data_IF_138934865617
#
_entry.id   IF_138934865617
#
_cell.length_a   1.000
_cell.length_b   1.000
_cell.length_c   1.000
_cell.angle_alpha   90.00
_cell.angle_beta   90.00
_cell.angle_gamma   90.00
#
_symmetry.space_group_name_H-M   'P 1'
#
loop_
_entity.id
_entity.type
_entity.pdbx_description
1 polymer ?
#
# COMPACT_ATOMS: atom_id res chain seq x y z
N UNK A 1 0.51 -10.84 -29.94
CA UNK A 1 -0.06 -10.02 -28.60
C UNK A 1 0.27 -10.56 -27.67
N UNK A 2 0.57 -10.56 -26.53
CA UNK A 2 0.39 -11.04 -25.49
C UNK A 2 -0.71 -10.43 -25.00
N UNK A 3 -1.88 -11.26 -23.93
CA UNK A 3 -2.51 -10.96 -23.70
C UNK A 3 -2.83 -10.14 -22.27
N UNK A 4 -3.13 -8.69 -21.71
CA UNK A 4 -3.08 -8.07 -21.10
C UNK A 4 -2.61 -8.71 -19.55
N UNK A 5 -1.54 -8.84 -18.94
CA UNK A 5 -1.57 -9.60 -17.39
C UNK A 5 -2.60 -8.59 -16.97
N UNK A 6 -3.22 -9.63 -16.18
CA UNK A 6 -4.46 -9.50 -15.24
C UNK A 6 -3.50 -9.13 -13.90
N UNK A 7 -3.48 -7.69 -13.01
CA UNK A 7 -3.56 -7.34 -11.95
C UNK A 7 -4.43 -7.51 -10.75
N UNK A 8 -3.91 -8.05 -10.03
CA UNK A 8 -4.41 -8.07 -8.42
C UNK A 8 -4.74 -7.14 -7.97
N UNK A 9 -6.23 -7.31 -7.67
CA UNK A 9 -7.08 -6.16 -6.96
C UNK A 9 -5.73 -5.14 -5.74
N UNK A 10 -5.46 -6.23 -5.01
CA UNK A 10 -4.52 -5.24 -4.01
C UNK A 10 -3.22 -4.84 -4.40
N UNK A 11 -2.23 -5.32 -5.84
CA UNK A 11 -1.55 -5.31 -6.14
C UNK A 11 -2.12 -3.59 -6.72
N UNK A 12 -3.23 -3.41 -6.98
CA UNK A 12 -3.83 -2.48 -8.09
C UNK A 12 -3.70 -1.15 -6.70
N UNK A 13 -4.58 -1.70 -5.85
CA UNK A 13 -4.65 -0.76 -4.35
C UNK A 13 -3.15 -0.40 -4.17
N UNK A 14 -2.40 -1.02 -3.77
CA UNK A 14 -0.52 -0.69 -3.21
C UNK A 14 -0.38 0.11 -4.88
N UNK A 15 -0.71 0.22 -5.37
CA UNK A 15 0.07 1.33 -6.66
C UNK A 15 -0.80 2.57 -7.01
N UNK A 16 -2.03 2.41 -6.35
CA UNK A 16 -2.93 3.46 -5.66
C UNK A 16 -2.53 4.38 -5.12
N UNK A 17 -2.29 3.51 -3.86
CA UNK A 17 -1.54 4.32 -2.80
C UNK A 17 -0.03 4.58 -2.79
N UNK A 18 0.63 4.11 -3.96
CA UNK A 18 2.09 4.72 -4.06
C UNK A 18 2.19 6.01 -4.71
N UNK A 19 1.29 6.35 -6.13
CA UNK A 19 0.83 7.12 -6.70
C UNK A 19 0.59 8.23 -5.89
N UNK A 20 -0.32 7.78 -4.85
CA UNK A 20 -1.33 9.22 -3.97
C UNK A 20 0.04 9.60 -2.94
N UNK A 21 1.03 8.77 -2.51
CA UNK A 21 1.89 9.57 -1.45
C UNK A 21 2.89 10.05 -2.06
N UNK A 22 3.40 10.27 -3.84
CA UNK A 22 4.31 10.70 -4.27
C UNK A 22 3.84 11.95 -4.62
N UNK A 23 2.46 12.23 -4.51
CA UNK A 23 2.46 13.64 -5.10
C UNK A 23 1.77 14.62 -3.01
N UNK A 24 1.05 13.48 -1.90
CA UNK A 24 0.42 14.61 -1.13
C UNK A 24 1.34 14.43 0.57
N UNK A 25 2.84 13.69 -0.02
CA UNK A 25 3.95 13.48 1.13
C UNK A 25 4.24 14.78 1.59
N UNK A 26 4.36 15.84 2.73
CA UNK A 26 5.03 16.83 3.22
C UNK A 26 6.40 16.48 3.14
N UNK A 27 7.11 16.25 2.35
CA UNK A 27 8.64 15.96 2.67
C UNK A 27 9.57 17.03 4.02
N UNK A 28 8.74 18.22 3.59
CA UNK A 28 9.86 19.69 4.17
C UNK A 28 9.41 19.14 5.76
N UNK A 29 8.15 17.98 6.43
CA UNK A 29 8.50 17.54 7.88
C UNK A 29 8.68 16.04 8.02
N UNK A 30 9.43 15.49 6.99
CA UNK A 30 10.24 14.00 7.25
C UNK A 30 11.18 13.78 8.30
N UNK A 31 10.72 13.10 9.18
CA UNK A 31 11.85 12.42 9.77
C UNK A 31 12.28 11.36 9.37
N UNK A 32 14.14 10.84 10.03
CA UNK A 32 14.62 9.73 9.25
C UNK A 32 13.29 8.21 9.26
N UNK A 33 12.71 8.44 10.37
CA UNK A 33 11.52 7.54 10.24
C UNK A 33 10.26 7.39 9.30
N UNK A 34 10.28 8.73 8.55
CA UNK A 34 8.98 9.04 7.67
C UNK A 34 10.21 8.58 6.20
N UNK A 35 11.28 8.91 6.27
CA UNK A 35 12.13 8.34 5.41
C UNK A 35 12.29 6.96 5.15
N UNK A 36 12.32 6.07 6.12
CA UNK A 36 12.79 4.73 6.05
C UNK A 36 11.18 4.01 6.01
N UNK A 37 10.10 4.60 6.63
CA UNK A 37 8.92 4.26 6.35
C UNK A 37 8.31 3.95 4.72
N UNK A 38 8.79 5.48 3.68
CA UNK A 38 8.41 5.42 2.42
C UNK A 38 9.82 4.65 1.97
N UNK A 39 10.73 4.70 2.11
CA UNK A 39 11.17 3.71 1.60
C UNK A 39 10.89 2.24 1.33
N UNK A 40 10.25 1.64 2.81
CA UNK A 40 9.72 0.50 3.23
C UNK A 40 8.53 -0.19 2.19
N UNK A 41 7.90 1.47 2.02
CA UNK A 41 6.60 0.94 1.28
C UNK A 41 7.00 0.81 -0.13
N UNK A 42 8.06 1.58 -0.96
CA UNK A 42 8.43 1.30 -1.88
C UNK A 42 8.79 0.38 -2.53
N UNK A 43 9.58 -0.54 -1.34
CA UNK A 43 10.76 -2.03 -1.26
C UNK A 43 9.31 -3.12 -1.52
N UNK A 44 8.27 -3.24 -0.46
CA UNK A 44 7.45 -3.57 -0.54
C UNK A 44 6.39 -3.82 -1.81
N UNK A 45 6.22 -3.12 -2.50
CA UNK A 45 5.44 -2.56 -3.92
C UNK A 45 6.53 -3.21 -5.12
N UNK A 46 7.52 -2.56 -5.08
CA UNK A 46 8.63 -3.03 -5.83
C UNK A 46 8.53 -4.53 -5.94
N UNK A 47 8.51 -5.14 -4.59
CA UNK A 47 8.41 -6.57 -4.87
C UNK A 47 7.55 -7.25 -5.40
N UNK A 48 6.23 -6.92 -5.06
CA UNK A 48 4.65 -7.54 -4.90
C UNK A 48 4.35 -7.14 -7.05
N UNK A 49 5.00 -5.75 -7.67
CA UNK A 49 5.10 -5.59 -8.95
C UNK A 49 5.35 -6.46 -9.64
N UNK A 50 6.60 -6.99 -9.52
CA UNK A 50 6.96 -8.03 -10.59
C UNK A 50 6.25 -9.67 -10.79
N UNK A 51 5.13 -9.50 -9.70
CA UNK A 51 4.39 -10.71 -9.76
C UNK A 51 2.76 -10.05 -9.76
N UNK A 52 2.22 -9.25 -10.55
CA UNK A 52 1.18 -8.64 -10.23
C UNK A 52 0.01 -9.18 -10.08
N UNK A 53 0.14 -10.49 -11.04
CA UNK A 53 -1.17 -11.67 -10.85
C UNK A 53 -1.45 -12.15 -9.89
N UNK A 54 -0.60 -12.22 -8.88
CA UNK A 54 -0.23 -13.00 -7.56
C UNK A 54 -0.49 -11.96 -6.15
N UNK A 55 -1.76 -12.53 -5.31
CA UNK A 55 -1.70 -11.17 -4.35
C UNK A 55 -1.10 -10.97 -3.40
N UNK A 56 -0.18 -10.37 -2.44
CA UNK A 56 0.79 -9.75 -1.74
C UNK A 56 0.68 -11.04 -0.57
N UNK A 57 0.98 -10.79 -0.01
CA UNK A 57 1.65 -12.20 1.05
C UNK A 57 0.71 -11.06 2.60
N UNK A 58 0.42 -11.76 3.84
CA UNK A 58 0.01 -10.94 4.52
C UNK A 58 0.80 -10.51 5.15
N UNK A 59 1.91 -10.78 5.19
CA UNK A 59 3.52 -10.23 5.71
C UNK A 59 3.70 -8.34 5.32
N UNK A 60 3.83 -9.12 3.45
CA UNK A 60 3.83 -7.58 2.94
C UNK A 60 2.86 -6.52 2.86
N UNK A 61 1.33 -7.14 3.38
CA UNK A 61 0.09 -6.19 3.11
C UNK A 61 0.45 -5.61 4.73
N UNK A 62 0.29 -6.19 5.97
CA UNK A 62 0.63 -5.66 7.34
C UNK A 62 1.76 -4.64 6.95
N UNK A 63 2.88 -5.23 6.61
CA UNK A 63 4.11 -4.08 7.11
C UNK A 63 3.86 -3.01 5.80
N UNK A 64 3.11 -3.04 4.71
CA UNK A 64 2.47 -1.76 3.61
C UNK A 64 1.47 -0.91 4.97
N UNK A 65 0.58 -1.74 5.11
CA UNK A 65 -0.72 -1.01 5.81
C UNK A 65 0.21 -0.18 6.75
N UNK A 66 1.06 -0.62 8.05
CA UNK A 66 1.59 0.02 9.21
C UNK A 66 2.19 0.98 8.63
N UNK A 67 2.81 1.45 7.47
CA UNK A 67 3.97 2.13 6.97
C UNK A 67 2.78 3.64 6.47
N UNK A 68 1.61 3.12 5.65
CA UNK A 68 0.48 4.04 5.27
C UNK A 68 0.43 4.67 6.88
N UNK A 69 -0.33 3.83 7.73
CA UNK A 69 -0.65 4.65 8.86
C UNK A 69 0.33 5.75 9.71
N UNK A 70 1.45 4.91 9.44
CA UNK A 70 2.51 6.01 10.42
C UNK A 70 2.71 7.52 9.72
N UNK A 71 2.50 7.21 8.11
CA UNK A 71 3.26 8.16 6.95
C UNK A 71 1.59 9.60 6.86
N UNK A 72 0.44 8.80 7.51
CA UNK A 72 -0.34 9.58 7.64
C UNK A 72 -0.63 10.79 8.61
N UNK A 73 0.76 11.00 9.43
CA UNK A 73 0.87 12.02 9.95
C UNK A 73 1.64 13.12 9.47
N UNK A 74 2.21 12.96 8.24
CA UNK A 74 3.19 13.78 7.26
C UNK A 74 1.87 13.91 6.02
N UNK A 75 0.96 13.20 6.05
CA UNK A 75 0.26 13.71 4.67
C UNK A 75 -0.96 14.28 4.86
N UNK A 76 -1.20 15.29 4.14
CA UNK A 76 -2.52 16.16 3.65
C UNK A 76 -3.28 15.18 2.94
N UNK A 77 -4.86 15.17 2.93
CA UNK A 77 -5.58 13.95 2.65
C UNK A 77 -6.95 14.81 3.17
N UNK A 78 -8.21 14.94 2.48
CA UNK A 78 -9.52 15.23 2.85
C UNK A 78 -10.22 14.13 1.33
N UNK A 79 -9.23 13.78 0.77
CA UNK A 79 -9.42 12.65 -0.42
C UNK A 79 -10.20 11.47 0.55
N UNK A 80 -11.68 11.28 -0.21
CA UNK A 80 -12.60 10.04 0.16
C UNK A 80 -12.04 8.59 -0.25
N UNK A 81 -11.04 8.90 -1.11
CA UNK A 81 -10.52 7.36 -2.31
C UNK A 81 -9.51 7.19 -1.52
N UNK A 82 -8.81 7.77 -1.04
CA UNK A 82 -7.47 7.51 0.32
C UNK A 82 -7.94 6.43 1.80
N UNK A 83 -9.17 7.25 1.91
CA UNK A 83 -9.91 6.30 3.70
C UNK A 83 -10.50 4.91 2.76
N UNK A 84 -11.11 5.08 1.78
CA UNK A 84 -11.59 3.71 1.03
C UNK A 84 -10.82 2.74 0.81
N UNK A 85 -9.30 3.18 0.30
CA UNK A 85 -8.33 2.19 -0.29
C UNK A 85 -7.82 1.67 1.24
N UNK A 86 -7.53 2.81 2.42
CA UNK A 86 -7.27 2.05 3.80
C UNK A 86 -8.12 1.27 4.18
N UNK A 87 -9.28 1.61 4.14
CA UNK A 87 -10.10 0.45 5.16
C UNK A 87 -10.42 -0.92 3.93
N UNK A 88 -9.83 -0.88 2.14
CA UNK A 88 -10.24 -2.27 1.49
C UNK A 88 -8.94 -3.05 1.93
N UNK A 89 -8.01 -2.19 1.99
CA UNK A 89 -6.32 -3.25 1.98
C UNK A 89 -6.80 -3.71 3.69
N UNK A 90 -7.33 -3.00 5.07
CA UNK A 90 -7.27 -3.51 6.41
C UNK A 90 -8.31 -4.56 6.34
N UNK A 91 -9.74 -4.78 5.33
CA UNK A 91 -10.45 -5.84 5.01
C UNK A 91 -9.63 -6.96 4.82
N UNK A 92 -9.12 -6.53 3.58
CA UNK A 92 -7.90 -8.11 2.80
C UNK A 92 -7.19 -8.28 4.04
N UNK A 93 -6.07 -7.94 4.33
CA UNK A 93 -5.62 -8.40 5.73
C UNK A 93 -6.14 -9.04 6.60
N UNK A 94 -7.60 -8.62 7.46
CA UNK A 94 -8.33 -9.14 8.55
C UNK A 94 -8.79 -10.65 7.76
N UNK A 95 -9.31 -10.86 6.56
CA UNK A 95 -9.56 -11.48 5.82
C UNK A 95 -8.33 -12.86 5.69
N UNK A 96 -6.89 -12.27 5.48
CA UNK A 96 -6.24 -13.54 5.40
C UNK A 96 -5.57 -14.20 7.08
N UNK A 97 -6.24 -13.41 8.07
CA UNK A 97 -6.14 -13.64 9.09
C UNK A 97 -7.23 -14.82 10.00
N UNK A 98 -8.31 -14.67 8.95
CA UNK A 98 -9.26 -15.61 9.81
C UNK A 98 -8.89 -16.88 9.30
N UNK A 99 -8.67 -18.11 9.81
CA UNK A 99 -8.89 -19.74 8.95
C UNK A 99 -9.44 -19.91 8.33
N UNK A 100 -9.19 -20.34 6.93
CA UNK A 100 -10.22 -20.47 5.85
C UNK A 100 -11.22 -21.48 6.73
N UNK A 101 -12.43 -21.37 6.54
CA UNK A 101 -13.18 -22.29 7.69
C UNK A 101 -13.80 -23.20 6.09
#
# INVERSE_FOLDING_TARGET
MDAPVAVDPIVQLMADFMNYFSVSLYESEFTKNHEDSYATLHSIYDKVALTPSVPPSLNDSDQFYNNIVYLANVTYTDDPDYYTYKRTLRKYIIGLKLPSS
#
